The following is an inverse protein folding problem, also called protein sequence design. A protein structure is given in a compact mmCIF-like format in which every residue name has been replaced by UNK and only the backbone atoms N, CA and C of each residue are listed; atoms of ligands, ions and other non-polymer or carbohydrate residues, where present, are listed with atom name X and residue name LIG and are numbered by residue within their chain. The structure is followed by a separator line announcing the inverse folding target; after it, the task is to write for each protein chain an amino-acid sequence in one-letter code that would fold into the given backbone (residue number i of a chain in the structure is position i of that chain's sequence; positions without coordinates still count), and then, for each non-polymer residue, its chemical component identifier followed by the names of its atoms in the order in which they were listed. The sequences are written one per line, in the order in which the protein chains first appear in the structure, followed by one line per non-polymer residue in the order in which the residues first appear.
data_IF_438704239481
#
_entry.id   IF_438704239481
#
_cell.length_a   1.000
_cell.length_b   1.000
_cell.length_c   1.000
_cell.angle_alpha   90.00
_cell.angle_beta   90.00
_cell.angle_gamma   90.00
#
_symmetry.space_group_name_H-M   'P 1'
#
loop_
_entity.id
_entity.type
_entity.pdbx_description
1 polymer ?
#
# COMPACT_ATOMS: atom_id res chain seq x y z
N UNK A 1 12.01 -0.80 12.75
CA UNK A 1 11.39 0.07 13.30
C UNK A 1 10.65 -0.92 14.73
N UNK A 2 10.86 -0.16 16.36
CA UNK A 2 10.02 -0.90 16.94
C UNK A 2 9.21 -0.16 16.74
N UNK A 3 7.60 -0.62 17.36
CA UNK A 3 6.47 -0.31 17.56
C UNK A 3 5.80 -1.19 18.95
N UNK A 4 4.69 -0.21 19.40
CA UNK A 4 3.73 -1.01 20.04
C UNK A 4 2.57 -1.62 19.29
N UNK A 5 2.19 -0.62 18.29
CA UNK A 5 0.50 -0.67 17.70
C UNK A 5 1.45 -0.62 15.88
N UNK A 6 0.46 -1.18 15.42
CA UNK A 6 0.53 -0.69 14.19
C UNK A 6 -1.22 -1.20 13.47
N UNK A 7 -1.46 -0.23 12.63
CA UNK A 7 -2.56 -0.02 11.92
C UNK A 7 -2.42 -0.12 10.24
N UNK A 8 -2.52 -1.50 9.83
CA UNK A 8 -1.79 -1.60 8.70
C UNK A 8 -3.92 -1.51 7.55
N UNK A 9 -3.56 -0.49 6.41
CA UNK A 9 -4.63 -0.52 5.53
C UNK A 9 -4.50 -1.38 4.18
N UNK A 10 -5.21 -1.72 3.30
CA UNK A 10 -5.21 -2.30 2.20
C UNK A 10 -5.57 -1.01 1.03
N UNK A 11 -6.01 -1.76 -0.21
CA UNK A 11 -5.69 -0.61 -1.77
C UNK A 11 -6.99 0.24 -0.88
N UNK A 12 -6.97 1.88 -1.42
CA UNK A 12 -7.93 2.81 -1.54
C UNK A 12 -8.22 3.50 -2.82
N UNK A 13 -7.69 3.71 -3.91
CA UNK A 13 -7.94 3.90 -4.93
C UNK A 13 -8.98 4.82 -4.93
N UNK A 14 -8.38 6.12 -4.92
CA UNK A 14 -8.86 7.39 -4.88
C UNK A 14 -10.08 8.23 -3.86
N UNK A 15 -10.40 6.90 -3.35
CA UNK A 15 -11.08 7.26 -2.17
C UNK A 15 -10.96 7.77 -0.97
N UNK A 16 -10.79 9.20 -0.81
CA UNK A 16 -10.31 9.90 0.35
C UNK A 16 -11.01 9.70 1.62
N UNK A 17 -12.70 9.87 1.39
CA UNK A 17 -13.91 9.57 2.44
C UNK A 17 -13.77 7.98 3.11
N UNK A 18 -13.18 7.26 1.97
CA UNK A 18 -13.15 5.65 2.73
C UNK A 18 -11.92 5.75 3.86
N UNK A 19 -10.96 6.23 2.90
CA UNK A 19 -9.70 6.57 3.48
C UNK A 19 -9.70 7.47 5.09
N UNK A 20 -10.40 8.18 5.04
CA UNK A 20 -10.51 9.00 6.84
C UNK A 20 -11.46 8.21 7.11
N UNK A 21 -12.78 7.52 7.10
CA UNK A 21 -13.69 6.74 7.73
C UNK A 21 -12.71 5.36 8.75
N UNK A 22 -11.69 4.87 7.67
CA UNK A 22 -10.77 3.81 8.31
C UNK A 22 -9.94 4.15 9.23
N UNK A 23 -9.35 5.72 8.99
CA UNK A 23 -8.76 6.07 10.21
C UNK A 23 -9.08 7.02 11.59
N UNK A 24 -11.00 7.06 11.55
CA UNK A 24 -11.16 7.34 12.21
C UNK A 24 -11.22 6.30 13.23
N UNK A 25 -12.37 4.88 12.50
CA UNK A 25 -12.60 3.81 12.90
C UNK A 25 -11.50 3.09 13.64
N UNK A 26 -10.27 3.30 13.12
CA UNK A 26 -9.10 3.17 13.91
C UNK A 26 -8.84 3.78 15.26
N UNK A 27 -9.48 4.69 15.44
CA UNK A 27 -9.25 5.40 16.30
C UNK A 27 -7.49 6.35 16.20
N UNK A 28 -7.38 6.65 15.25
CA UNK A 28 -5.59 7.35 14.60
C UNK A 28 -6.05 8.59 14.45
N UNK A 29 -7.48 8.79 14.18
CA UNK A 29 -7.53 10.51 13.93
C UNK A 29 -9.10 10.55 14.48
N UNK A 30 -8.98 12.29 14.84
CA UNK A 30 -10.42 12.71 15.48
C UNK A 30 -11.61 13.13 14.03
N UNK A 31 -12.39 13.50 15.00
CA UNK A 31 -13.92 13.76 13.63
C UNK A 31 -13.34 14.98 13.25
N UNK A 32 -12.37 15.59 13.67
CA UNK A 32 -11.93 17.12 12.72
C UNK A 32 -10.94 16.38 11.35
N UNK A 33 -9.93 15.24 11.43
CA UNK A 33 -9.07 14.49 10.94
C UNK A 33 -7.46 14.96 11.46
N UNK A 34 -7.53 15.36 12.64
CA UNK A 34 -6.27 15.43 13.33
C UNK A 34 -5.62 14.13 13.93
N UNK A 35 -4.45 14.10 13.62
CA UNK A 35 -3.94 12.87 14.29
C UNK A 35 -4.05 12.94 16.28
N UNK A 36 -4.76 11.58 16.45
CA UNK A 36 -4.65 11.33 17.73
C UNK A 36 -4.47 10.33 18.10
N UNK A 37 -3.32 9.29 17.40
CA UNK A 37 -3.16 7.62 17.27
C UNK A 37 -2.12 7.67 18.27
N UNK A 38 -1.42 8.74 18.92
CA UNK A 38 0.13 8.67 19.48
C UNK A 38 1.10 7.76 19.42
N UNK A 39 1.69 7.17 19.36
CA UNK A 39 2.72 6.20 19.06
C UNK A 39 2.28 5.31 17.88
N UNK A 40 1.42 5.03 17.82
CA UNK A 40 0.62 4.48 16.78
C UNK A 40 1.38 4.48 14.74
N UNK A 41 1.73 3.43 14.55
CA UNK A 41 2.49 3.22 13.44
C UNK A 41 0.89 2.74 12.30
N UNK A 42 0.57 3.77 11.31
CA UNK A 42 -0.46 3.54 9.58
C UNK A 42 0.74 3.28 8.75
N UNK A 43 0.18 1.82 8.29
CA UNK A 43 0.89 1.36 7.09
C UNK A 43 -0.24 0.91 6.11
N UNK A 44 -0.24 2.14 5.17
CA UNK A 44 -1.36 1.94 4.12
C UNK A 44 -0.39 1.15 3.07
N UNK A 45 -0.93 0.05 2.34
CA UNK A 45 -0.42 -1.25 1.94
C UNK A 45 -0.20 -0.24 -0.10
N UNK A 46 -0.12 0.94 -0.58
CA UNK A 46 0.11 1.26 -1.88
C UNK A 46 -1.90 1.18 -2.41
N UNK A 47 -1.35 1.72 -3.66
CA UNK A 47 -2.55 1.70 -4.35
C UNK A 47 -3.32 2.83 -4.23
N UNK A 48 -3.18 3.89 -3.57
CA UNK A 48 -3.94 5.71 -3.21
C UNK A 48 -4.65 6.08 -4.56
N UNK A 49 -4.06 5.68 -5.84
CA UNK A 49 -4.33 6.33 -6.63
C UNK A 49 -5.60 5.49 -8.00
N UNK A 50 -5.97 5.62 -8.78
CA UNK A 50 -6.97 5.30 -9.96
C UNK A 50 -8.21 5.12 -9.08
N UNK A 51 -8.89 5.84 -8.78
CA UNK A 51 -10.07 5.90 -7.98
C UNK A 51 -11.38 5.24 -9.09
N UNK A 52 -10.94 4.24 -10.20
CA UNK A 52 -12.08 3.64 -11.29
C UNK A 52 -11.72 2.09 -11.40
N UNK A 53 -12.50 1.50 -11.82
CA UNK A 53 -12.15 0.30 -12.88
C UNK A 53 -13.11 -0.25 -13.68
N UNK A 54 -12.73 -0.96 -14.33
CA UNK A 54 -13.06 -1.60 -15.84
C UNK A 54 -14.47 -2.00 -15.43
N UNK A 55 -15.61 -1.91 -15.84
CA UNK A 55 -16.78 -2.29 -16.07
C UNK A 55 -17.88 -2.37 -14.48
N UNK A 56 -17.42 -1.72 -13.82
CA UNK A 56 -17.78 -1.37 -12.69
C UNK A 56 -18.69 -0.21 -12.87
N UNK A 57 -19.50 0.22 -12.39
CA UNK A 57 -20.37 1.14 -12.02
C UNK A 57 -20.24 2.07 -11.09
N UNK A 58 -19.70 3.36 -11.08
CA UNK A 58 -19.81 4.57 -9.74
C UNK A 58 -21.34 4.97 -9.62
N UNK A 59 -21.06 5.19 -8.62
CA UNK A 59 -22.22 6.38 -8.13
C UNK A 59 -22.30 7.68 -8.62
N UNK A 60 -23.34 8.38 -9.20
CA UNK A 60 -22.82 9.77 -9.69
C UNK A 60 -21.84 10.72 -8.44
N UNK A 61 -22.29 10.62 -7.57
CA UNK A 61 -21.53 11.65 -6.08
C UNK A 61 -20.42 10.75 -5.99
N UNK A 62 -20.09 9.89 -6.12
CA UNK A 62 -18.70 8.94 -6.12
C UNK A 62 -17.71 9.55 -7.13
N UNK A 63 -18.36 9.80 -8.42
CA UNK A 63 -17.45 9.70 -9.23
C UNK A 63 -17.39 11.44 -10.04
N UNK A 64 -18.20 12.62 -8.67
CA UNK A 64 -18.07 13.70 -8.95
C UNK A 64 -16.94 13.91 -7.42
N UNK A 65 -16.50 13.23 -6.95
CA UNK A 65 -15.55 13.68 -5.81
C UNK A 65 -14.28 12.77 -6.22
N UNK A 66 -13.37 14.36 -6.32
CA UNK A 66 -12.02 13.68 -5.89
C UNK A 66 -11.56 13.33 -4.93
N UNK A 67 -9.96 12.58 -5.57
CA UNK A 67 -9.55 11.64 -3.67
C UNK A 67 -8.25 11.79 -3.94
N UNK A 68 -7.63 11.75 -5.15
CA UNK A 68 -5.83 11.33 -5.26
C UNK A 68 -4.86 12.33 -4.86
N UNK A 69 -4.94 13.49 -5.28
CA UNK A 69 -4.31 14.75 -4.59
C UNK A 69 -4.67 14.72 -3.29
N UNK A 70 -5.62 14.65 -2.81
CA UNK A 70 -6.09 15.07 -1.08
C UNK A 70 -5.22 13.59 -0.65
N UNK A 71 -5.09 12.24 -0.62
CA UNK A 71 -5.12 11.57 -0.02
C UNK A 71 -3.59 11.80 0.06
N UNK A 72 -2.71 11.95 -0.95
CA UNK A 72 -0.84 12.02 -1.26
C UNK A 72 -0.97 13.48 0.04
N UNK A 73 -1.54 14.56 -0.15
CA UNK A 73 -1.06 15.37 0.91
C UNK A 73 -1.58 14.97 2.21
N UNK A 74 -2.98 14.46 2.63
CA UNK A 74 -3.30 14.40 4.01
C UNK A 74 -2.37 13.13 4.78
N UNK A 75 -1.98 11.42 4.06
CA UNK A 75 -0.69 11.16 4.36
C UNK A 75 0.68 11.75 4.81
N UNK A 76 1.30 12.87 4.45
CA UNK A 76 1.95 13.63 4.60
C UNK A 76 1.84 14.48 5.63
N UNK A 77 0.66 15.47 5.72
CA UNK A 77 -0.04 16.05 6.99
C UNK A 77 0.00 15.38 8.37
N UNK A 78 -0.32 13.91 7.90
CA UNK A 78 -0.31 13.18 8.89
C UNK A 78 0.46 12.43 9.61
N UNK A 79 1.61 12.17 8.68
CA UNK A 79 2.50 11.44 9.07
C UNK A 79 3.60 12.55 9.85
N UNK A 80 3.39 13.98 9.33
CA UNK A 80 3.88 15.53 9.94
C UNK A 80 3.46 15.50 11.70
N UNK A 81 2.12 15.17 11.63
CA UNK A 81 1.03 15.26 13.23
C UNK A 81 1.91 14.10 13.80
N UNK A 82 1.60 12.80 13.31
CA UNK A 82 2.13 11.64 14.01
C UNK A 82 3.73 11.38 14.49
N UNK A 83 4.20 12.35 13.92
CA UNK A 83 5.91 12.16 14.37
C UNK A 83 5.96 13.04 15.55
N UNK A 84 5.26 14.10 15.96
CA UNK A 84 5.37 14.74 17.04
C UNK A 84 4.72 14.13 18.26
N UNK A 85 3.98 13.09 18.02
CA UNK A 85 3.70 11.88 18.98
C UNK A 85 4.26 10.77 19.19
N UNK A 86 6.04 10.59 18.38
CA UNK A 86 6.20 9.16 18.10
C UNK A 86 5.98 8.14 17.33
N UNK A 87 4.60 8.46 16.51
CA UNK A 87 4.00 8.01 15.79
C UNK A 87 4.20 7.85 14.43
N UNK A 88 3.77 7.33 13.42
CA UNK A 88 4.21 7.27 11.53
C UNK A 88 2.75 7.44 11.06
N UNK A 89 2.54 7.72 9.56
CA UNK A 89 1.88 6.91 8.49
C UNK A 89 2.50 7.29 7.19
N UNK A 90 2.66 5.90 7.06
CA UNK A 90 3.46 5.92 5.92
C UNK A 90 2.78 4.90 4.48
N UNK A 91 2.88 5.13 4.06
CA UNK A 91 1.76 4.54 2.29
C UNK A 91 3.15 4.04 1.72
N UNK A 92 3.50 2.44 1.05
CA UNK A 92 4.31 2.09 0.52
C UNK A 92 4.10 2.00 -1.30
N UNK A 93 4.66 1.98 -2.04
CA UNK A 93 4.07 1.73 -3.32
C UNK A 93 3.13 1.04 -3.95
N UNK A 94 2.16 1.25 -4.38
CA UNK A 94 1.38 0.34 -5.10
C UNK A 94 1.68 -0.06 -6.64
N UNK A 95 1.31 -1.02 -7.36
CA UNK A 95 1.53 -0.72 -8.88
C UNK A 95 0.68 0.51 -9.42
N UNK A 96 -0.24 0.92 -8.80
CA UNK A 96 -1.39 1.78 -9.35
C UNK A 96 -0.41 3.57 -9.12
N UNK A 97 0.64 3.78 -8.48
CA UNK A 97 1.53 4.57 -7.90
C UNK A 97 2.47 4.83 -8.98
N UNK A 98 2.30 3.54 -9.97
CA UNK A 98 4.05 3.15 -10.97
C UNK A 98 3.16 3.36 -12.78
N UNK A 99 1.88 3.13 -12.51
CA UNK A 99 1.31 3.18 -13.50
C UNK A 99 1.33 4.12 -14.94
N UNK A 100 1.74 5.45 -14.28
CA UNK A 100 1.99 6.84 -14.97
C UNK A 100 4.07 6.33 -15.86
N UNK A 101 4.55 5.36 -15.06
CA UNK A 101 5.83 4.83 -15.61
C UNK A 101 5.29 3.59 -16.87
N UNK A 102 4.52 2.90 -16.51
CA UNK A 102 4.60 1.94 -17.82
C UNK A 102 3.12 2.31 -18.59
N UNK A 103 2.55 2.68 -18.47
CA UNK A 103 1.21 3.63 -19.40
C UNK A 103 1.63 4.70 -19.71
N UNK A 104 1.97 5.80 -19.30
CA UNK A 104 2.11 6.96 -19.60
C UNK A 104 0.94 7.50 -20.12
N UNK A 105 0.53 8.63 -21.09
CA UNK A 105 -0.70 9.08 -21.84
C UNK A 105 -1.32 7.69 -22.29
N UNK A 106 -1.67 6.47 -22.00
CA UNK A 106 -2.63 5.50 -22.92
C UNK A 106 -4.25 6.27 -22.12
N UNK A 107 -4.60 6.61 -23.23
CA UNK A 107 -5.66 6.74 -23.06
C UNK A 107 -7.00 6.26 -23.08
N UNK A 108 -7.10 4.16 -22.81
CA UNK A 108 -7.81 3.93 -22.68
C UNK A 108 -7.45 3.27 -21.45
N UNK A 109 -6.05 3.20 -20.63
CA UNK A 109 -5.75 3.36 -19.26
C UNK A 109 -6.48 4.56 -18.71
N UNK A 110 -6.48 5.32 -18.86
CA UNK A 110 -6.89 6.98 -18.28
C UNK A 110 -8.17 6.69 -18.07
N UNK A 111 -9.03 5.98 -19.59
CA UNK A 111 -10.28 6.08 -19.17
C UNK A 111 -10.96 5.05 -18.49
N UNK A 112 -10.14 3.92 -18.21
CA UNK A 112 -10.82 2.47 -17.27
C UNK A 112 -10.58 2.87 -16.20
N UNK A 113 -9.63 3.68 -15.10
CA UNK A 113 -9.05 3.29 -14.14
C UNK A 113 -9.28 4.84 -13.48
N UNK A 114 -9.42 6.38 -14.04
CA UNK A 114 -8.69 7.28 -13.66
C UNK A 114 -10.24 8.13 -13.39
N UNK A 115 -10.63 8.91 -12.52
CA UNK A 115 -11.81 9.49 -12.41
C UNK A 115 -11.39 10.74 -12.91
N UNK A 116 -12.61 11.74 -13.75
CA UNK A 116 -12.76 12.59 -14.23
C UNK A 116 -12.25 13.59 -13.42
N UNK A 117 -12.78 13.77 -12.40
CA UNK A 117 -13.31 14.78 -10.89
C UNK A 117 -11.13 14.74 -10.57
N UNK A 118 -10.18 13.24 -10.88
CA UNK A 118 -9.49 13.62 -10.39
C UNK A 118 -8.30 14.13 -11.42
N UNK A 119 -8.82 14.39 -12.57
CA UNK A 119 -8.16 15.22 -13.77
C UNK A 119 -8.27 16.30 -13.66
N UNK A 120 -9.55 16.50 -13.47
CA UNK A 120 -10.01 18.10 -13.38
C UNK A 120 -9.24 18.97 -12.07
N UNK A 121 -9.41 18.14 -11.18
CA UNK A 121 -8.26 18.73 -10.04
C UNK A 121 -6.96 19.48 -10.27
N UNK A 122 -6.31 18.31 -11.05
CA UNK A 122 -4.91 18.59 -11.41
C UNK A 122 -5.16 19.80 -12.89
N UNK A 123 -5.99 19.79 -13.57
CA UNK A 123 -6.30 20.34 -14.55
C UNK A 123 -6.00 21.87 -14.08
N UNK A 124 -7.19 21.99 -12.68
CA UNK A 124 -7.14 23.24 -12.19
C UNK A 124 -6.41 24.22 -11.82
N UNK A 125 -5.36 23.40 -11.50
CA UNK A 125 -4.07 23.86 -11.29
C UNK A 125 -2.65 23.90 -12.57
N UNK A 126 -3.03 23.85 -13.53
CA UNK A 126 -2.51 23.84 -14.90
C UNK A 126 -1.16 22.58 -14.57
N UNK A 127 -1.79 21.38 -13.96
CA UNK A 127 -0.90 20.44 -13.97
C UNK A 127 -1.55 19.38 -14.77
N UNK A 128 -0.57 18.71 -15.83
CA UNK A 128 -0.85 17.37 -16.71
C UNK A 128 -0.88 15.88 -15.70
N UNK A 129 -1.98 15.61 -15.13
CA UNK A 129 -1.87 14.30 -14.06
C UNK A 129 -0.88 13.37 -14.44
N UNK A 130 -0.97 12.84 -15.62
CA UNK A 130 0.28 12.02 -15.96
C UNK A 130 1.71 12.03 -15.72
N UNK A 131 1.82 13.13 -16.28
CA UNK A 131 3.52 14.14 -16.02
C UNK A 131 3.43 14.62 -14.75
N UNK A 132 2.98 14.94 -13.82
CA UNK A 132 3.17 15.31 -12.58
C UNK A 132 3.28 13.84 -12.57
N UNK A 133 2.89 12.79 -12.23
CA UNK A 133 3.22 11.57 -11.12
C UNK A 133 4.38 10.56 -11.76
N UNK A 134 4.76 10.88 -13.05
CA UNK A 134 6.19 10.26 -14.27
C UNK A 134 7.43 10.54 -13.10
N UNK A 135 8.28 9.44 -13.33
CA UNK A 135 9.68 9.30 -12.41
C UNK A 135 10.44 10.72 -12.87
N UNK A 136 11.10 11.38 -12.26
CA UNK A 136 11.41 13.08 -12.49
C UNK A 136 10.28 14.31 -12.13
N UNK A 137 9.17 14.27 -12.59
CA UNK A 137 8.39 15.25 -11.59
C UNK A 137 8.08 15.34 -10.45
N UNK A 138 7.40 16.32 -10.03
CA UNK A 138 7.14 16.74 -8.54
C UNK A 138 6.59 15.84 -8.08
N UNK A 139 5.16 15.19 -8.17
CA UNK A 139 4.89 14.20 -8.17
C UNK A 139 5.27 12.78 -7.74
N UNK A 140 5.98 12.47 -8.91
CA UNK A 140 6.88 10.82 -8.92
C UNK A 140 7.96 11.29 -7.93
N UNK A 141 8.88 12.63 -7.60
CA UNK A 141 9.82 12.97 -7.02
C UNK A 141 9.21 12.98 -5.74
N UNK A 142 7.78 13.69 -5.21
CA UNK A 142 7.10 13.00 -4.00
C UNK A 142 6.85 11.48 -3.99
N UNK A 143 6.28 11.14 -4.15
CA UNK A 143 6.40 9.36 -4.09
C UNK A 143 8.05 8.98 -3.56
N UNK A 144 8.69 8.93 -4.62
CA UNK A 144 10.19 8.54 -4.13
C UNK A 144 10.60 9.16 -3.19
N UNK A 145 10.45 9.91 -2.31
CA UNK A 145 11.22 10.63 -1.33
C UNK A 145 10.42 9.91 0.06
N UNK A 146 9.04 9.83 -0.22
CA UNK A 146 8.06 9.15 0.90
C UNK A 146 7.45 8.22 1.08
N UNK A 147 7.31 7.58 0.44
CA UNK A 147 6.63 5.75 -0.30
C UNK A 147 7.67 5.23 -0.55
N UNK A 148 8.08 4.27 0.67
CA UNK A 148 9.14 2.87 0.20
C UNK A 148 8.88 1.69 -0.52
N UNK A 149 9.05 0.77 -1.46
CA UNK A 149 8.58 -0.13 -1.94
C UNK A 149 8.22 -0.79 -1.10
N UNK A 150 9.55 -1.38 0.07
CA UNK A 150 9.17 -2.26 1.07
C UNK A 150 9.41 -1.60 2.67
N UNK A 151 8.58 -2.32 3.42
CA UNK A 151 8.99 -1.60 4.96
C UNK A 151 8.94 -2.87 5.37
N UNK A 152 10.17 -2.82 6.56
CA UNK A 152 9.85 -3.73 7.84
C UNK A 152 10.05 -3.02 9.20
N UNK A 153 9.00 -3.67 9.97
CA UNK A 153 8.36 -3.04 11.29
C UNK A 153 8.49 -4.47 12.20
N UNK A 154 9.68 -4.80 12.64
CA UNK A 154 10.00 -5.90 13.71
C UNK A 154 10.18 -7.12 12.94
N UNK A 155 9.17 -8.24 12.78
CA UNK A 155 8.96 -9.37 12.16
C UNK A 155 7.94 -9.30 11.02
N UNK A 156 7.47 -7.90 10.74
CA UNK A 156 6.42 -7.77 9.61
C UNK A 156 7.46 -7.02 8.53
N UNK A 157 7.38 -7.49 7.48
CA UNK A 157 7.57 -7.49 5.80
C UNK A 157 6.31 -6.63 5.59
N UNK A 158 6.30 -5.27 5.21
CA UNK A 158 5.00 -4.77 4.26
C UNK A 158 5.23 -4.17 2.87
N UNK A 159 5.08 -5.04 2.06
CA UNK A 159 4.98 -5.25 0.62
C UNK A 159 3.30 -4.81 -0.43
N UNK A 160 3.07 -4.08 -1.04
CA UNK A 160 1.70 -4.45 -1.93
C UNK A 160 1.45 -5.36 -2.72
N UNK A 161 2.15 -6.22 -3.76
CA UNK A 161 1.82 -7.51 -3.78
C UNK A 161 3.16 -8.63 -3.75
N UNK A 162 3.74 -9.13 -4.09
CA UNK A 162 4.86 -10.53 -3.59
C UNK A 162 6.44 -10.04 -3.49
N UNK A 163 7.45 -10.74 -2.40
CA UNK A 163 8.38 -10.35 -2.26
C UNK A 163 8.60 -11.41 -3.27
N UNK A 164 9.59 -11.25 -4.79
CA UNK A 164 10.11 -11.58 -5.69
C UNK A 164 11.36 -12.17 -5.78
N UNK A 165 11.77 -13.37 -7.00
CA UNK A 165 13.38 -13.92 -6.53
C UNK A 165 13.89 -12.53 -7.00
N UNK A 166 13.71 -12.14 -8.35
CA UNK A 166 14.59 -10.81 -8.99
C UNK A 166 15.22 -9.61 -8.00
N UNK A 167 14.24 -9.31 -7.79
CA UNK A 167 14.08 -8.23 -6.08
C UNK A 167 15.46 -8.86 -5.54
N UNK A 168 15.03 -10.12 -4.64
CA UNK A 168 15.67 -10.89 -3.61
C UNK A 168 17.23 -10.69 -4.02
N UNK A 169 17.73 -11.36 -5.12
CA UNK A 169 18.61 -11.23 -5.99
C UNK A 169 19.56 -10.40 -6.07
N UNK A 170 18.76 -9.20 -6.55
CA UNK A 170 19.40 -7.99 -6.86
C UNK A 170 19.98 -6.79 -5.91
N UNK A 171 19.33 -7.90 -4.65
CA UNK A 171 19.44 -6.68 -3.19
C UNK A 171 20.18 -7.42 -2.34
N UNK A 172 20.95 -8.94 -2.64
CA UNK A 172 21.08 -9.68 -1.36
C UNK A 172 22.41 -8.78 -0.92
N UNK A 173 23.09 -8.43 -0.06
CA UNK A 173 24.32 -7.99 0.90
C UNK A 173 24.96 -9.22 0.56
N UNK A 174 26.51 -9.12 0.01
CA UNK A 174 26.99 -10.50 -0.23
C UNK A 174 27.54 -10.55 1.50
N UNK A 175 28.20 -9.58 2.33
CA UNK A 175 28.33 -9.68 3.60
C UNK A 175 27.53 -10.68 4.58
N UNK A 176 26.66 -10.09 4.15
CA UNK A 176 24.97 -10.99 5.37
C UNK A 176 24.58 -12.04 4.99
N UNK A 177 24.76 -12.06 3.34
CA UNK A 177 23.73 -13.21 2.82
C UNK A 177 22.39 -12.83 2.62
N UNK A 178 21.81 -11.59 3.58
CA UNK A 178 20.59 -11.15 3.56
C UNK A 178 19.80 -9.98 2.92
N UNK A 179 18.97 -9.46 2.31
CA UNK A 179 18.33 -8.97 1.66
C UNK A 179 18.40 -7.23 2.07
N UNK A 180 19.05 -6.04 1.67
CA UNK A 180 19.24 -4.66 2.05
C UNK A 180 17.98 -4.29 1.49
N UNK A 181 16.67 -3.92 2.03
CA UNK A 181 16.14 -3.23 2.28
C UNK A 181 15.98 -1.88 1.89
N UNK A 182 17.37 -1.06 2.75
CA UNK A 182 17.71 0.30 2.53
C UNK A 182 17.92 0.84 0.74
N UNK A 183 18.87 -0.73 0.71
CA UNK A 183 18.98 -0.40 -1.26
C UNK A 183 18.37 -0.29 -1.68
N UNK A 184 16.94 -1.44 -1.39
CA UNK A 184 15.84 -1.59 -2.55
C UNK A 184 15.17 0.05 -2.62
N UNK A 185 14.94 0.56 -1.62
CA UNK A 185 13.95 2.05 -1.35
C UNK A 185 14.95 3.25 -1.87
N UNK A 186 16.47 2.62 -1.48
CA UNK A 186 17.00 4.02 -2.16
C UNK A 186 16.98 4.03 -3.47
N UNK A 187 17.20 3.27 -4.42
CA UNK A 187 16.95 2.78 -5.89
C UNK A 187 16.02 3.15 -6.51
N UNK A 188 15.14 2.66 -5.79
CA UNK A 188 13.64 2.94 -6.25
C UNK A 188 13.51 4.78 -6.15
N UNK A 189 13.33 4.98 -5.09
CA UNK A 189 13.49 6.80 -4.74
C UNK A 189 14.18 7.46 -5.71
N UNK A 190 15.55 6.82 -5.69
CA UNK A 190 16.47 7.71 -6.91
C UNK A 190 15.93 7.75 -8.10
N UNK A 191 15.32 6.62 -8.70
CA UNK A 191 14.45 6.44 -10.28
C UNK A 191 13.24 7.40 -10.03
N UNK A 192 12.56 7.59 -9.18
CA UNK A 192 11.21 8.24 -9.35
C UNK A 192 11.49 9.95 -9.17
N UNK A 193 13.17 9.75 -8.08
CA UNK A 193 13.20 11.23 -8.06
C UNK A 193 13.83 12.01 -9.33
N UNK A 194 14.15 10.76 -10.75
CA UNK A 194 14.87 11.31 -11.89
C UNK A 194 16.16 10.83 -11.82
N UNK A 195 17.00 10.46 -10.68
CA UNK A 195 18.21 10.63 -10.17
C UNK A 195 18.48 9.00 -10.01
N UNK A 196 18.35 7.90 -11.17
CA UNK A 196 18.45 6.99 -11.13
C UNK A 196 18.26 5.85 -12.24
N UNK A 197 18.53 4.88 -12.80
CA UNK A 197 17.64 4.24 -13.57
C UNK A 197 16.46 3.39 -12.68
N UNK A 198 15.77 2.57 -13.51
CA UNK A 198 14.58 1.84 -13.43
C UNK A 198 15.12 1.00 -12.43
N UNK A 199 14.96 0.08 -11.15
CA UNK A 199 15.52 -1.20 -10.81
C UNK A 199 14.85 -2.35 -11.99
N UNK A 200 16.04 -3.34 -12.22
CA UNK A 200 15.83 -4.56 -13.19
C UNK A 200 14.52 -5.26 -12.66
N UNK A 201 14.29 -5.49 -11.11
CA UNK A 201 12.76 -6.12 -10.77
C UNK A 201 11.83 -5.38 -11.08
N UNK A 202 11.44 -3.95 -11.75
CA UNK A 202 10.23 -2.97 -11.91
C UNK A 202 10.62 -2.52 -13.05
N UNK A 203 11.48 -2.98 -14.11
CA UNK A 203 11.45 -2.90 -15.70
C UNK A 203 10.46 -2.93 -16.39
N UNK A 204 9.62 -4.18 -16.14
CA UNK A 204 8.07 -4.62 -17.08
C UNK A 204 6.28 -4.89 -15.54
N UNK A 205 5.67 -5.33 -16.22
CA UNK A 205 4.31 -5.26 -15.46
C UNK A 205 4.50 -6.55 -14.98
N UNK A 206 5.64 -7.91 -15.23
CA UNK A 206 5.34 -9.00 -15.33
C UNK A 206 5.29 -9.82 -13.74
N UNK A 207 5.24 -11.40 -13.29
CA UNK A 207 5.25 -11.68 -12.72
C UNK A 207 6.66 -11.72 -11.68
N UNK A 208 7.68 -10.62 -11.88
CA UNK A 208 8.96 -10.40 -11.39
C UNK A 208 8.87 -9.00 -10.64
N UNK A 209 7.98 -8.68 -11.12
CA UNK A 209 7.94 -7.28 -10.50
C UNK A 209 7.15 -7.23 -9.01
N UNK A 210 7.47 -6.73 -7.83
CA UNK A 210 6.72 -7.08 -7.08
C UNK A 210 5.59 -6.31 -6.64
N UNK A 211 5.01 -5.29 -7.58
CA UNK A 211 4.25 -4.58 -6.80
C UNK A 211 3.14 -5.23 -8.16
N UNK A 212 3.63 -6.15 -9.06
CA UNK A 212 2.22 -6.54 -10.08
C UNK A 212 2.03 -7.94 -9.46
N UNK A 213 2.97 -9.15 -8.86
CA UNK A 213 3.25 -9.90 -8.40
C UNK A 213 1.72 -10.30 -7.72
N UNK A 214 1.18 -11.59 -8.06
CA UNK A 214 0.15 -12.09 -7.35
C UNK A 214 -0.05 -13.55 -6.64
N UNK A 215 1.62 -14.03 -7.05
CA UNK A 215 1.82 -15.27 -6.38
C UNK A 215 1.58 -15.33 -5.29
N UNK A 216 1.74 -14.35 -3.87
CA UNK A 216 1.05 -14.34 -2.70
C UNK A 216 -0.53 -13.79 -2.53
N UNK A 217 -1.30 -13.18 -3.36
CA UNK A 217 -2.16 -12.93 -3.02
C UNK A 217 -3.35 -13.58 -3.64
N UNK A 218 -2.90 -14.26 -4.87
CA UNK A 218 -4.63 -14.90 -5.38
C UNK A 218 -4.21 -16.19 -5.31
N UNK A 219 -3.23 -16.64 -4.55
CA UNK A 219 -3.23 -18.43 -4.49
C UNK A 219 -4.40 -18.44 -3.61
N UNK A 220 -5.74 -18.60 -3.84
CA UNK A 220 -6.61 -19.32 -3.24
C UNK A 220 -6.22 -20.46 -2.38
N UNK A 221 -5.13 -21.67 -2.37
CA UNK A 221 -4.89 -22.30 -1.48
C UNK A 221 -3.30 -22.43 -2.16
N UNK A 222 -2.80 -22.22 -1.07
CA UNK A 222 -1.12 -22.08 -1.21
C UNK A 222 -0.78 -23.49 -0.32
N UNK A 223 -0.20 -24.74 -1.01
CA UNK A 223 0.08 -26.20 -0.66
C UNK A 223 0.98 -25.90 0.35
N UNK A 224 1.79 -26.82 0.68
CA UNK A 224 2.80 -27.08 1.38
C UNK A 224 4.44 -26.39 0.66
N UNK A 225 4.39 -26.86 -0.37
CA UNK A 225 5.39 -26.79 -1.04
C UNK A 225 5.45 -25.10 -1.18
N UNK A 226 4.67 -24.48 -1.76
CA UNK A 226 4.34 -22.98 -1.80
C UNK A 226 4.77 -22.51 -0.38
N UNK A 227 4.16 -22.87 0.56
CA UNK A 227 4.41 -21.86 1.68
C UNK A 227 6.19 -22.71 2.30
N UNK A 228 6.28 -23.21 1.70
CA UNK A 228 8.25 -23.56 2.57
C UNK A 228 8.84 -22.53 1.40
N UNK A 229 8.41 -22.50 -0.02
CA UNK A 229 9.58 -21.19 -0.94
C UNK A 229 8.76 -20.18 -0.03
N UNK A 230 7.97 -19.85 0.18
CA UNK A 230 7.78 -18.13 0.80
C UNK A 230 8.48 -18.35 2.08
N UNK A 231 8.43 -18.85 2.82
CA UNK A 231 9.61 -19.38 3.82
C UNK A 231 11.39 -19.01 3.66
N UNK A 232 11.48 -19.61 2.72
CA UNK A 232 12.82 -19.21 2.06
C UNK A 232 13.21 -18.26 1.31
N UNK A 233 12.07 -17.41 1.05
CA UNK A 233 12.32 -16.23 0.22
C UNK A 233 12.53 -15.12 1.61
N UNK A 234 11.17 -15.26 2.76
CA UNK A 234 11.20 -14.55 4.07
C UNK A 234 12.18 -14.65 4.56
N UNK A 235 12.89 -15.69 4.86
CA UNK A 235 14.13 -16.24 5.39
C UNK A 235 15.59 -14.99 4.82
N UNK A 236 15.56 -14.28 3.90
CA UNK A 236 16.41 -13.62 3.09
C UNK A 236 16.32 -12.61 3.79
N UNK A 237 15.64 -12.01 4.77
CA UNK A 237 15.04 -10.79 5.61
C UNK A 237 15.72 -10.88 7.07
N UNK A 238 16.07 -9.85 7.17
CA UNK A 238 16.41 -10.28 9.12
C UNK A 238 15.15 -9.78 10.08
N UNK A 239 15.25 -11.71 10.21
CA UNK A 239 14.29 -11.42 11.62
C UNK A 239 12.72 -11.41 11.22
N UNK A 240 12.83 -11.61 9.85
CA UNK A 240 11.46 -11.33 9.25
C UNK A 240 10.38 -12.80 9.29
N UNK A 241 9.41 -13.12 10.02
CA UNK A 241 8.06 -14.23 9.74
C UNK A 241 7.18 -13.59 9.31
N UNK A 242 6.36 -12.79 9.14
CA UNK A 242 5.61 -12.32 8.16
C UNK A 242 5.38 -11.53 7.06
N UNK A 243 4.78 -11.68 6.16
CA UNK A 243 4.22 -10.49 5.17
C UNK A 243 2.82 -10.13 5.01
N UNK A 244 2.80 -8.80 5.17
CA UNK A 244 1.55 -7.76 5.39
C UNK A 244 1.04 -7.32 3.73
N UNK A 245 0.26 -7.97 2.91
CA UNK A 245 0.35 -6.97 1.81
C UNK A 245 -1.36 -6.67 1.38
N UNK A 246 -1.74 -6.20 0.42
CA UNK A 246 -2.62 -5.87 -0.66
C UNK A 246 -2.82 -6.11 -1.83
N UNK A 247 -3.14 -5.56 -2.97
CA UNK A 247 -2.78 -5.60 -4.26
C UNK A 247 -4.23 -6.88 -5.08
N UNK A 248 -4.91 -8.20 -4.37
CA UNK A 248 -5.47 -8.72 -4.58
C UNK A 248 -6.75 -8.97 -3.72
N UNK A 249 -7.81 -8.77 -3.76
CA UNK A 249 -9.12 -8.50 -3.24
C UNK A 249 -9.71 -9.79 -2.43
N UNK A 250 -10.23 -9.41 -1.47
CA UNK A 250 -10.96 -10.80 -0.78
C UNK A 250 -12.25 -10.12 -0.16
N UNK A 251 -12.87 -11.27 0.67
CA UNK A 251 -13.67 -10.90 1.64
C UNK A 251 -13.79 -10.05 2.36
N UNK A 252 -12.61 -10.54 3.29
CA UNK A 252 -12.28 -10.26 4.81
C UNK A 252 -10.61 -10.10 4.85
N UNK A 253 -9.89 -9.97 5.49
CA UNK A 253 -8.34 -10.03 5.62
C UNK A 253 -8.46 -11.00 6.60
N UNK A 254 -6.98 -11.89 6.07
CA UNK A 254 -7.19 -13.54 6.44
C UNK A 254 -5.33 -13.66 6.35
N UNK A 255 -5.92 -14.97 6.22
CA UNK A 255 -4.18 -15.43 6.62
C UNK A 255 -4.31 -16.53 5.66
N UNK A 256 -2.69 -16.96 4.85
CA UNK A 256 -2.38 -18.16 5.01
C UNK A 256 -0.69 -18.65 5.24
N UNK A 257 -0.74 -20.12 5.05
CA UNK A 257 0.77 -20.35 5.84
C UNK A 257 1.38 -20.61 6.59
N UNK A 258 0.47 -20.09 7.35
CA UNK A 258 0.30 -20.69 8.96
C UNK A 258 0.92 -19.55 9.86
N UNK A 259 0.05 -18.31 9.31
CA UNK A 259 0.11 -16.54 9.39
C UNK A 259 1.24 -15.99 9.05
N UNK A 260 2.30 -16.81 8.39
CA UNK A 260 3.27 -16.28 7.53
C UNK A 260 2.91 -15.16 6.68
N UNK A 261 1.78 -15.33 5.41
CA UNK A 261 1.27 -14.37 4.58
C UNK A 261 0.21 -13.80 5.06
N UNK A 262 -0.40 -12.41 5.35
CA UNK A 262 -1.75 -11.55 5.81
C UNK A 262 -2.14 -10.67 4.83
N UNK A 263 -3.18 -10.93 4.34
CA UNK A 263 -3.43 -10.35 2.94
C UNK A 263 -4.80 -9.26 3.71
N UNK A 264 -4.84 -8.27 3.20
CA UNK A 264 -5.66 -7.07 4.01
C UNK A 264 -6.41 -5.82 2.57
N UNK A 265 -5.85 -5.92 1.44
CA UNK A 265 -6.84 -5.97 0.27
C UNK A 265 -8.80 -6.26 0.57
N UNK A 266 -9.41 -5.97 0.81
CA UNK A 266 -11.13 -6.37 1.16
C UNK A 266 -11.73 -5.61 -0.15
N UNK A 267 -11.61 -4.98 -0.65
CA UNK A 267 -12.13 -4.03 -1.74
C UNK A 267 -13.13 -2.78 -0.96
N UNK A 268 -12.06 -1.80 -0.47
CA UNK A 268 -12.35 -1.00 0.44
C UNK A 268 -13.08 0.17 -0.34
N UNK A 269 -12.35 0.08 -1.72
CA UNK A 269 -12.77 1.49 -2.29
C UNK A 269 -13.90 1.63 -3.18
N UNK A 270 -14.60 2.54 -3.33
CA UNK A 270 -15.89 2.61 -4.34
C UNK A 270 -15.73 2.50 -5.94
N UNK A 271 -14.02 2.37 -5.76
CA UNK A 271 -13.84 1.80 -7.18
C UNK A 271 -14.71 1.21 -8.00
N UNK A 272 -14.59 0.05 -6.80
CA UNK A 272 -14.97 -1.61 -6.62
C UNK A 272 -16.71 -1.68 -6.41
N UNK A 273 -17.16 -0.35 -6.56
CA UNK A 273 -18.83 -0.44 -6.21
C UNK A 273 -19.04 -0.10 -4.98
N UNK A 274 -20.53 -0.09 -5.07
CA UNK A 274 -21.16 0.14 -3.71
C UNK A 274 -21.62 1.87 -3.93
N UNK A 275 -22.49 2.16 -2.28
CA UNK A 275 -21.77 3.54 -1.90
C UNK A 275 -21.30 3.26 -0.11
N UNK A 276 -20.77 4.75 -0.07
CA UNK A 276 -20.20 4.87 1.22
C UNK A 276 -20.64 3.58 2.48
N UNK A 277 -22.13 3.86 2.64
CA UNK A 277 -22.53 3.72 3.53
C UNK A 277 -22.23 2.27 3.95
N UNK A 278 -22.34 1.60 2.53
CA UNK A 278 -22.64 -0.12 2.16
C UNK A 278 -21.53 -0.58 2.79
N UNK A 279 -20.46 -0.04 2.72
CA UNK A 279 -18.57 -0.54 2.72
C UNK A 279 -18.50 -1.28 3.63
N UNK A 280 -18.06 -2.36 4.15
CA UNK A 280 -17.41 -3.41 5.14
C UNK A 280 -16.24 -2.78 5.74
N UNK A 281 -15.86 -1.73 5.92
CA UNK A 281 -14.65 -1.69 6.43
C UNK A 281 -13.70 -2.28 7.23
N UNK A 282 -12.50 -2.60 6.86
CA UNK A 282 -11.00 -3.48 7.69
C UNK A 282 -10.01 -2.80 8.23
N UNK A 283 -9.44 -3.14 8.93
CA UNK A 283 -8.08 -2.63 9.10
C UNK A 283 -7.45 -3.74 9.80
N UNK A 284 -6.30 -4.01 9.25
CA UNK A 284 -5.07 -4.60 10.29
C UNK A 284 -4.91 -4.34 11.46
N UNK A 285 -5.03 -4.73 12.74
CA UNK A 285 -4.31 -4.09 13.60
C UNK A 285 -3.12 -5.08 14.39
N UNK A 286 -1.97 -4.70 14.30
CA UNK A 286 -0.66 -5.50 14.88
C UNK A 286 -0.49 -5.01 16.39
N UNK A 287 -0.27 -5.63 17.45
CA UNK A 287 0.09 -5.15 18.75
C UNK A 287 1.64 -5.53 19.15
N UNK A 288 2.19 -5.47 19.70
CA UNK A 288 3.63 -6.24 19.91
C UNK A 288 4.13 -5.12 21.74
N UNK A 289 3.87 -6.25 22.27
CA UNK A 289 3.52 -6.60 24.24
C UNK A 289 4.78 -7.31 25.04
N UNK A 290 6.29 -7.64 23.92
CA UNK A 290 7.28 -8.76 24.00
C UNK A 290 6.54 -9.96 24.09
N UNK A 291 5.84 -10.24 23.66
CA UNK A 291 5.49 -11.31 23.96
C UNK A 291 5.18 -11.87 22.15
N UNK A 292 4.78 -12.70 21.69
CA UNK A 292 3.88 -13.21 20.47
C UNK A 292 3.06 -11.95 19.97
N UNK A 293 3.07 -11.18 19.24
CA UNK A 293 2.29 -10.43 18.11
C UNK A 293 0.88 -10.85 17.99
N UNK A 294 0.11 -9.61 18.51
CA UNK A 294 -1.54 -9.73 18.67
C UNK A 294 -1.95 -9.40 17.50
N UNK A 295 -2.42 -10.05 16.60
CA UNK A 295 -3.31 -9.78 15.38
C UNK A 295 -4.56 -9.62 15.57
N UNK A 296 -5.62 -8.39 15.04
CA UNK A 296 -6.97 -8.26 15.51
C UNK A 296 -7.12 -7.67 13.75
N UNK A 297 -8.49 -7.81 13.50
CA UNK A 297 -8.96 -7.10 12.55
C UNK A 297 -9.97 -6.01 13.26
N UNK A 298 -10.13 -4.78 12.80
CA UNK A 298 -11.05 -3.74 13.28
C UNK A 298 -11.49 -3.37 12.03
N UNK A 299 -12.56 -3.12 12.69
CA UNK A 299 -14.24 -3.08 12.01
C UNK A 299 -14.99 -2.00 12.88
N UNK A 300 -16.37 -1.29 11.90
CA UNK A 300 -17.21 -0.68 12.37
C UNK A 300 -17.67 -0.96 13.78
N UNK A 301 -17.85 -2.29 13.38
CA UNK A 301 -18.43 -3.09 15.31
C UNK A 301 -17.55 -3.35 16.21
N UNK A 302 -16.29 -3.41 15.99
CA UNK A 302 -15.54 -3.56 17.31
C UNK A 302 -13.96 -4.08 16.72
N UNK A 303 -13.20 -4.77 17.62
CA UNK A 303 -12.01 -5.74 17.13
C UNK A 303 -12.44 -7.37 17.27
N UNK A 304 -12.04 -7.83 16.08
CA UNK A 304 -12.20 -9.55 16.06
C UNK A 304 -10.25 -10.28 16.22
N UNK A 305 -10.01 -11.34 16.85
CA UNK A 305 -8.64 -11.79 16.45
C UNK A 305 -8.50 -12.29 14.88
N UNK A 306 -7.28 -11.89 14.49
CA UNK A 306 -7.43 -12.79 13.23
C UNK A 306 -6.51 -14.08 13.19
N UNK A 307 -7.12 -15.14 13.11
CA UNK A 307 -7.17 -16.42 13.34
C UNK A 307 -6.35 -16.95 12.32
#
# INVERSE_FOLDING_TARGET
MNFNRIVSIGDIHGDFKIFKRLLYMCNVIDKSGNWVGGSTYVIQLGDTLDGKRPGVRMSKKYAQESGELEIILYILILDSQAKLKGGRVISILGNHELYPHYFGDDKQFIRDYVKKSDIDVFKFHDIDRTTFLQPGNIGGSLLGRTRPLILQAGEFLFIHGSITDAMIKSNINPRTGKVDIYKINSDVSKWLMGKGKVPHYLEDTGKDNPVFSRVYSEAKTLNVNNCNRIRKQIDKFHNANHVVMGHSTYSSINTTCKRMLIRTDVSLSRAFGGELENKKLQALEILQNGGEPILNIITEMGKKPLK
#
